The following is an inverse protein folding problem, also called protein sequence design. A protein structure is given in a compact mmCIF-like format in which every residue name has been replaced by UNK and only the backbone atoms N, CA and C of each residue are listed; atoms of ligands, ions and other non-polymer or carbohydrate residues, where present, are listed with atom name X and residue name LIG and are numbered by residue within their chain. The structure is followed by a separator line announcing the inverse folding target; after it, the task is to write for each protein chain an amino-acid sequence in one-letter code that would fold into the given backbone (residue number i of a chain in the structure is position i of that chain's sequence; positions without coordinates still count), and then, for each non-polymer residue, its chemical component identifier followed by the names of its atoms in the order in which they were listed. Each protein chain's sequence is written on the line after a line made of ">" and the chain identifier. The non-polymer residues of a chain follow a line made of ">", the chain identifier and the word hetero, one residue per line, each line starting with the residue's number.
data_IF_178404528445
#
_entry.id   IF_178404528445
#
_cell.length_a   1.000
_cell.length_b   1.000
_cell.length_c   1.000
_cell.angle_alpha   90.00
_cell.angle_beta   90.00
_cell.angle_gamma   90.00
#
_symmetry.space_group_name_H-M   'P 1'
#
loop_
_entity.id
_entity.type
_entity.pdbx_description
1 polymer ?
#
# COMPACT_ATOMS: atom_id res chain seq x y z
N UNK A 1 36.28 -33.82 22.49
CA UNK A 1 35.58 -33.32 20.82
C UNK A 1 34.31 -32.91 20.49
N UNK A 2 34.36 -31.52 21.47
CA UNK A 2 32.92 -30.81 21.99
C UNK A 2 32.81 -29.60 22.24
N UNK A 3 33.83 -28.65 21.01
CA UNK A 3 34.17 -26.69 21.52
C UNK A 3 34.08 -26.67 19.89
N UNK A 4 33.69 -27.40 19.15
CA UNK A 4 33.50 -26.60 17.17
C UNK A 4 32.20 -27.08 17.19
N UNK A 5 31.42 -26.82 17.24
CA UNK A 5 29.86 -27.17 16.78
C UNK A 5 29.23 -25.50 17.68
N UNK A 6 29.97 -24.67 17.99
CA UNK A 6 28.94 -23.61 18.77
C UNK A 6 29.57 -21.96 17.96
N UNK A 7 30.59 -22.24 17.35
CA UNK A 7 31.38 -21.28 16.25
C UNK A 7 30.10 -21.06 15.19
N UNK A 8 29.49 -21.70 14.34
CA UNK A 8 29.22 -21.95 13.14
C UNK A 8 27.81 -21.43 13.35
N UNK A 9 27.05 -21.22 13.95
CA UNK A 9 25.65 -21.43 14.68
C UNK A 9 25.67 -19.32 14.96
N UNK A 10 26.65 -18.95 15.60
CA UNK A 10 26.56 -17.66 15.54
C UNK A 10 26.83 -16.86 14.12
N UNK A 11 27.73 -17.34 13.42
CA UNK A 11 28.06 -16.63 12.18
C UNK A 11 26.77 -16.11 11.01
N UNK A 12 25.96 -17.42 10.84
CA UNK A 12 25.02 -17.35 10.17
C UNK A 12 23.67 -16.42 10.75
N UNK A 13 24.10 -16.32 11.93
CA UNK A 13 22.86 -15.29 11.96
C UNK A 13 23.38 -13.71 12.00
N UNK A 14 24.34 -13.29 12.33
CA UNK A 14 25.44 -12.23 11.72
C UNK A 14 24.84 -11.52 10.48
N UNK A 15 25.44 -12.85 9.58
CA UNK A 15 25.47 -12.15 7.96
C UNK A 15 23.69 -12.12 7.16
N UNK A 16 23.05 -12.84 7.94
CA UNK A 16 21.47 -12.34 7.94
C UNK A 16 20.81 -11.24 7.88
N UNK A 17 21.28 -10.49 8.98
CA UNK A 17 21.53 -9.22 9.26
C UNK A 17 21.94 -7.96 8.97
N UNK A 18 23.16 -8.30 8.32
CA UNK A 18 24.25 -7.30 7.40
C UNK A 18 23.65 -7.25 6.00
N UNK A 19 22.98 -8.19 5.54
CA UNK A 19 22.37 -7.85 3.90
C UNK A 19 21.53 -7.33 3.97
N UNK A 20 20.37 -6.87 5.02
CA UNK A 20 19.19 -6.60 5.29
C UNK A 20 19.14 -5.00 5.38
N UNK A 21 20.53 -4.38 5.57
CA UNK A 21 20.75 -2.52 5.50
C UNK A 21 20.81 -2.61 4.49
N UNK A 22 20.93 -3.26 3.15
CA UNK A 22 21.82 -2.59 1.95
C UNK A 22 21.07 -3.09 1.01
N UNK A 23 19.75 -3.19 1.41
CA UNK A 23 18.58 -3.34 0.45
C UNK A 23 18.10 -2.23 -0.53
N UNK A 24 18.54 -1.83 -1.86
CA UNK A 24 18.54 -1.10 -3.11
C UNK A 24 17.32 -0.74 -2.83
N UNK A 25 17.17 0.52 -2.75
CA UNK A 25 16.20 1.60 -2.66
C UNK A 25 15.71 2.01 -3.80
N UNK A 26 14.66 2.13 -4.49
CA UNK A 26 14.03 2.48 -5.98
C UNK A 26 13.97 4.00 -5.37
N UNK A 27 13.95 4.64 -6.54
CA UNK A 27 13.93 6.31 -6.94
C UNK A 27 12.06 6.58 -6.16
N UNK A 28 11.40 7.58 -5.70
CA UNK A 28 10.58 8.26 -5.49
C UNK A 28 9.99 8.89 -6.22
N UNK A 29 8.41 8.07 -7.10
CA UNK A 29 7.74 8.96 -7.98
C UNK A 29 6.13 8.63 -7.44
N UNK A 30 5.36 9.53 -7.32
CA UNK A 30 4.06 9.78 -6.66
C UNK A 30 3.38 8.55 -7.54
N UNK A 31 3.71 8.44 -9.07
CA UNK A 31 2.47 7.67 -9.58
C UNK A 31 3.68 6.59 -10.47
N UNK A 32 3.85 5.37 -10.41
CA UNK A 32 4.45 4.28 -11.47
C UNK A 32 2.94 3.57 -12.00
N UNK A 33 2.55 4.02 -13.30
CA UNK A 33 0.99 3.71 -14.09
C UNK A 33 1.15 2.08 -14.60
N UNK A 34 2.65 1.93 -14.93
CA UNK A 34 2.46 0.17 -15.32
C UNK A 34 1.06 0.25 -16.30
N UNK A 35 0.71 -0.93 -15.67
CA UNK A 35 -0.47 -1.37 -16.52
C UNK A 35 -1.67 -0.82 -16.36
N UNK A 36 -1.70 -0.20 -15.49
CA UNK A 36 -3.01 0.95 -15.15
C UNK A 36 -3.98 0.49 -14.41
N UNK A 37 -5.18 0.69 -14.64
CA UNK A 37 -6.64 -0.01 -13.72
C UNK A 37 -7.30 0.04 -14.93
N UNK A 38 -7.51 -0.64 -15.79
CA UNK A 38 -8.24 -0.60 -17.46
C UNK A 38 -9.67 -1.52 -16.95
N UNK A 39 -9.60 -2.44 -16.26
CA UNK A 39 -10.96 -3.16 -16.33
C UNK A 39 -11.84 -2.29 -15.14
N UNK A 40 -10.99 -1.76 -14.01
CA UNK A 40 -11.96 -1.00 -13.52
C UNK A 40 -12.64 0.40 -13.93
N UNK A 41 -11.77 0.89 -14.85
CA UNK A 41 -11.89 2.02 -15.59
C UNK A 41 -13.25 1.87 -16.43
N UNK A 42 -12.99 0.78 -17.31
CA UNK A 42 -14.01 0.47 -18.24
C UNK A 42 -15.19 0.67 -17.18
N UNK A 43 -15.20 -0.26 -16.08
CA UNK A 43 -16.44 -1.10 -15.63
C UNK A 43 -17.43 0.25 -14.93
N UNK A 44 -16.63 1.14 -14.37
CA UNK A 44 -16.59 2.46 -14.03
C UNK A 44 -17.59 3.72 -14.78
N UNK A 45 -17.01 3.54 -15.81
CA UNK A 45 -18.09 3.93 -16.83
C UNK A 45 -18.80 3.83 -17.48
N UNK A 46 -19.16 2.45 -17.60
CA UNK A 46 -20.57 1.51 -17.50
C UNK A 46 -22.08 1.99 -16.98
N UNK A 47 -23.08 2.44 -17.38
CA UNK A 47 -23.93 3.04 -17.02
C UNK A 47 -24.84 1.90 -16.20
N UNK A 48 -25.09 2.00 -14.77
CA UNK A 48 -25.61 1.34 -13.56
C UNK A 48 -24.82 -0.43 -13.48
N UNK A 49 -23.21 0.00 -13.87
CA UNK A 49 -22.45 -0.83 -13.28
C UNK A 49 -22.47 -1.06 -11.64
N UNK A 50 -22.11 -2.06 -10.88
CA UNK A 50 -21.79 -1.84 -9.57
C UNK A 50 -20.32 -2.74 -9.15
N UNK A 51 -19.84 -1.14 -8.72
CA UNK A 51 -18.11 -1.77 -8.72
C UNK A 51 -17.94 -2.10 -7.19
N UNK A 52 -16.79 -2.80 -6.72
CA UNK A 52 -17.11 -3.37 -5.39
C UNK A 52 -15.18 -2.79 -5.07
N UNK A 53 -14.91 -1.80 -4.13
CA UNK A 53 -13.70 -1.69 -4.14
C UNK A 53 -12.69 -2.19 -2.70
N UNK A 54 -12.06 -3.18 -2.63
CA UNK A 54 -11.41 -3.95 -1.98
C UNK A 54 -9.73 -2.75 -1.08
N UNK A 55 -9.68 -2.81 0.06
CA UNK A 55 -8.99 -1.95 0.75
C UNK A 55 -8.17 -3.13 1.98
N UNK A 56 -7.23 -3.43 1.47
CA UNK A 56 -6.48 -4.51 2.15
C UNK A 56 -4.89 -3.82 2.94
N UNK A 57 -4.95 -3.51 4.13
CA UNK A 57 -3.40 -2.65 4.88
C UNK A 57 -3.73 -3.13 6.17
N UNK A 58 -2.85 -2.09 6.78
CA UNK A 58 -2.88 -1.65 8.33
C UNK A 58 -3.88 -0.94 8.97
N UNK A 59 -3.32 -0.47 9.99
CA UNK A 59 -3.92 0.74 10.36
C UNK A 59 -4.51 2.18 10.19
N UNK A 60 -3.38 2.60 9.44
CA UNK A 60 -3.68 3.88 8.33
C UNK A 60 -4.83 3.84 7.14
N UNK A 61 -4.76 2.33 6.93
CA UNK A 61 -6.04 1.91 5.81
C UNK A 61 -7.17 1.80 6.69
N UNK A 62 -7.00 1.03 7.54
CA UNK A 62 -8.43 0.81 8.87
C UNK A 62 -8.91 2.17 8.98
N UNK A 63 -8.18 3.60 9.36
CA UNK A 63 -8.61 4.59 9.38
C UNK A 63 -9.77 5.57 8.81
N UNK A 64 -10.58 6.26 9.20
CA UNK A 64 -12.14 6.39 8.07
C UNK A 64 -10.97 7.95 7.27
N UNK A 65 -10.11 7.67 6.84
CA UNK A 65 -9.26 8.22 6.14
C UNK A 65 -9.10 8.54 4.39
N UNK A 66 -7.79 8.33 3.77
CA UNK A 66 -7.65 8.22 2.69
C UNK A 66 -8.85 6.96 1.52
N UNK A 67 -8.85 6.16 2.30
CA UNK A 67 -9.90 4.84 1.82
C UNK A 67 -11.41 5.08 1.55
N UNK A 68 -11.86 6.09 2.51
CA UNK A 68 -13.10 6.23 2.75
C UNK A 68 -13.11 7.82 1.69
N UNK A 69 -12.60 8.84 1.85
CA UNK A 69 -12.57 9.53 0.97
C UNK A 69 -12.16 9.67 -0.58
N UNK A 70 -10.94 8.32 -0.27
CA UNK A 70 -10.86 7.62 -2.26
C UNK A 70 -12.54 7.23 -2.59
N UNK A 71 -12.77 6.38 -1.88
CA UNK A 71 -14.30 5.68 -2.24
C UNK A 71 -15.17 6.83 -2.19
N UNK A 72 -15.56 8.30 -1.56
CA UNK A 72 -16.25 9.30 -1.81
C UNK A 72 -15.94 9.78 -3.54
N UNK A 73 -14.79 10.26 -3.44
CA UNK A 73 -14.06 10.64 -5.37
C UNK A 73 -14.84 9.96 -6.44
N UNK A 74 -14.83 8.29 -6.13
CA UNK A 74 -15.08 7.48 -6.94
C UNK A 74 -16.43 7.37 -7.40
N UNK A 75 -17.66 7.29 -6.41
CA UNK A 75 -18.97 8.02 -6.26
C UNK A 75 -19.11 9.46 -6.48
N UNK A 76 -18.91 10.15 -6.75
CA UNK A 76 -18.64 11.31 -7.23
C UNK A 76 -17.80 12.08 -8.94
N UNK A 77 -17.16 10.85 -8.92
CA UNK A 77 -16.41 11.01 -10.67
C UNK A 77 -17.61 10.18 -11.55
N UNK A 78 -18.21 9.27 -11.29
CA UNK A 78 -18.52 8.06 -11.72
C UNK A 78 -19.89 8.20 -11.05
N UNK A 79 -21.20 8.83 -11.83
CA UNK A 79 -22.32 8.97 -10.86
C UNK A 79 -23.24 7.84 -11.77
N UNK A 80 -23.10 7.50 -12.43
CA UNK A 80 -23.50 6.66 -13.32
C UNK A 80 -23.76 5.32 -12.55
N UNK A 81 -22.69 4.73 -11.96
CA UNK A 81 -21.99 3.58 -11.27
C UNK A 81 -22.48 3.59 -9.77
N UNK A 82 -22.72 2.10 -9.30
CA UNK A 82 -22.41 2.23 -7.93
C UNK A 82 -21.66 2.20 -7.25
N UNK A 83 -20.52 2.30 -5.81
CA UNK A 83 -19.32 1.53 -5.20
C UNK A 83 -19.70 1.35 -3.97
N UNK A 84 -19.47 0.42 -3.65
CA UNK A 84 -18.94 -0.42 -2.53
C UNK A 84 -17.85 -0.44 -1.90
N UNK A 85 -17.53 -0.74 -0.76
CA UNK A 85 -16.08 -0.73 0.20
C UNK A 85 -15.97 -2.06 0.45
N UNK A 86 -15.15 -2.59 0.52
CA UNK A 86 -14.45 -3.94 1.35
C UNK A 86 -13.35 -3.48 1.95
N UNK A 87 -13.56 -3.35 3.31
CA UNK A 87 -12.61 -2.72 4.18
C UNK A 87 -12.29 -4.15 4.98
N UNK A 88 -10.95 -4.27 4.54
CA UNK A 88 -9.94 -5.44 5.16
C UNK A 88 -8.83 -4.72 5.88
N UNK A 89 -8.54 -3.63 6.07
CA UNK A 89 -7.99 -3.25 6.84
C UNK A 89 -7.97 -3.79 8.23
N UNK A 90 -6.47 -4.03 8.77
CA UNK A 90 -6.61 -4.23 10.14
C UNK A 90 -5.50 -3.57 10.85
N UNK A 91 -5.62 -2.90 12.03
CA UNK A 91 -4.36 -2.26 12.63
C UNK A 91 -3.34 -3.29 13.07
N UNK A 92 -2.09 -2.77 12.97
CA UNK A 92 -0.57 -3.47 13.12
C UNK A 92 -0.49 -4.72 12.25
N UNK A 93 -1.07 -5.04 11.69
CA UNK A 93 -0.78 -6.20 10.34
C UNK A 93 0.44 -5.72 8.86
N UNK A 94 0.86 -6.68 8.94
CA UNK A 94 2.17 -6.48 7.49
C UNK A 94 0.86 -7.41 6.83
N UNK A 95 1.78 -7.73 5.10
CA UNK A 95 1.60 -8.61 4.23
C UNK A 95 1.78 -9.59 4.43
N UNK A 96 2.76 -10.17 6.01
CA UNK A 96 2.38 -11.77 6.20
C UNK A 96 1.50 -11.66 6.80
N UNK A 97 0.07 -11.15 7.45
CA UNK A 97 -0.78 -12.26 7.75
C UNK A 97 -1.78 -11.54 6.84
N UNK A 98 -1.83 -10.56 5.93
CA UNK A 98 -2.26 -9.91 4.97
C UNK A 98 -3.09 -11.31 3.35
N UNK A 99 -1.22 -12.05 3.31
CA UNK A 99 -1.81 -12.88 2.23
C UNK A 99 -2.11 -14.72 2.87
N UNK A 100 -2.45 -14.50 3.99
CA UNK A 100 -3.29 -15.54 4.71
C UNK A 100 -4.39 -15.29 4.71
N UNK A 101 -4.82 -13.90 4.79
CA UNK A 101 -6.41 -13.52 5.03
C UNK A 101 -7.15 -13.01 4.06
N UNK A 102 -6.31 -12.61 2.34
CA UNK A 102 -6.93 -11.97 1.64
C UNK A 102 -8.01 -12.68 0.97
N UNK A 103 -7.81 -14.23 1.11
CA UNK A 103 -9.01 -14.99 0.01
C UNK A 103 -10.31 -14.49 1.09
N UNK A 104 -10.57 -14.72 2.47
CA UNK A 104 -11.31 -14.43 2.91
C UNK A 104 -12.13 -13.16 3.65
N UNK A 105 -11.03 -12.34 3.50
CA UNK A 105 -11.54 -10.94 4.08
C UNK A 105 -11.72 -10.20 2.95
N UNK A 106 -10.88 -10.08 1.53
CA UNK A 106 -11.32 -9.54 0.22
C UNK A 106 -12.04 -10.62 -0.96
N UNK A 107 -11.68 -11.42 -1.61
CA UNK A 107 -11.66 -12.30 -2.36
C UNK A 107 -12.98 -12.80 -2.70
N UNK A 108 -13.32 -13.58 -1.75
CA UNK A 108 -14.87 -13.78 -1.05
C UNK A 108 -15.77 -13.07 -1.47
N UNK A 109 -15.05 -11.91 -1.65
CA UNK A 109 -16.61 -10.70 -1.71
C UNK A 109 -16.42 -9.92 -2.94
N UNK A 110 -15.39 -10.54 -4.10
CA UNK A 110 -15.29 -9.94 -5.27
C UNK A 110 -15.18 -8.54 -5.72
N UNK A 111 -14.03 -8.29 -5.64
CA UNK A 111 -13.82 -7.11 -5.92
C UNK A 111 -13.08 -6.81 -7.25
N UNK A 112 -13.34 -5.91 -7.68
CA UNK A 112 -13.25 -5.49 -9.16
C UNK A 112 -12.10 -4.48 -8.87
N UNK A 113 -11.71 -3.68 -7.88
CA UNK A 113 -9.95 -3.13 -7.39
C UNK A 113 -9.61 -3.31 -6.73
N UNK A 114 -8.59 -3.76 -5.79
CA UNK A 114 -8.04 -4.28 -5.20
C UNK A 114 -6.43 -2.94 -4.29
N UNK A 115 -6.93 -2.19 -3.68
CA UNK A 115 -5.73 -1.42 -3.21
C UNK A 115 -4.91 -2.35 -1.76
N UNK A 116 -3.45 -2.19 -1.78
CA UNK A 116 -2.87 -3.18 -1.31
C UNK A 116 -1.94 -1.98 -0.43
N UNK A 117 -1.76 -2.23 0.96
CA UNK A 117 -0.95 -0.75 1.94
C UNK A 117 -0.71 -1.73 2.80
N UNK A 118 0.60 -1.97 2.75
CA UNK A 118 1.86 -2.60 4.03
C UNK A 118 2.57 -1.81 4.19
N UNK A 119 3.39 -0.80 3.15
CA UNK A 119 4.54 -0.43 3.26
C UNK A 119 4.63 0.49 4.67
N UNK A 120 4.41 0.93 5.28
CA UNK A 120 4.40 0.71 6.74
C UNK A 120 4.71 0.04 7.94
N UNK A 121 3.64 -0.83 7.77
CA UNK A 121 3.62 -2.14 8.35
C UNK A 121 5.03 -3.21 8.83
N UNK A 122 5.27 -3.14 7.19
CA UNK A 122 6.51 -3.93 6.62
C UNK A 122 7.53 -3.43 7.02
N UNK A 123 7.97 -1.91 7.50
CA UNK A 123 8.74 -1.20 7.49
C UNK A 123 10.19 -1.99 8.28
N UNK A 124 9.95 -3.00 8.91
CA UNK A 124 11.09 -3.85 9.63
C UNK A 124 11.32 -5.00 9.27
N UNK A 125 10.13 -5.58 8.67
CA UNK A 125 10.27 -6.88 7.72
C UNK A 125 11.48 -7.31 6.66
N UNK A 126 11.68 -8.69 6.78
CA UNK A 126 12.70 -8.89 5.60
C UNK A 126 12.15 -8.68 4.49
N UNK A 127 13.38 -8.29 3.13
CA UNK A 127 12.29 -7.72 2.09
C UNK A 127 11.99 -8.75 1.08
N UNK A 128 12.84 -10.10 1.24
CA UNK A 128 12.68 -11.18 0.58
C UNK A 128 11.08 -11.80 1.12
N UNK A 129 10.96 -12.19 2.17
CA UNK A 129 9.48 -11.99 3.03
C UNK A 129 8.41 -11.50 2.22
N UNK A 130 8.50 -10.06 2.34
CA UNK A 130 7.63 -8.87 1.89
C UNK A 130 7.52 -9.47 0.48
N UNK A 131 8.37 -9.56 -0.38
CA UNK A 131 8.33 -10.03 -1.81
C UNK A 131 6.86 -11.47 -2.18
N UNK A 132 7.45 -12.37 -1.43
CA UNK A 132 6.60 -13.67 -1.23
C UNK A 132 5.50 -13.25 -0.81
N UNK A 133 5.19 -12.43 0.07
CA UNK A 133 3.56 -12.20 0.90
C UNK A 133 2.77 -11.15 -0.80
N UNK A 134 3.58 -10.67 -0.69
CA UNK A 134 2.90 -9.24 -2.00
C UNK A 134 2.49 -10.50 -2.94
N UNK A 135 3.57 -11.05 -3.36
CA UNK A 135 3.42 -11.71 -4.81
C UNK A 135 2.32 -12.88 -4.52
N UNK A 136 2.38 -13.33 -3.45
CA UNK A 136 1.29 -14.32 -2.98
C UNK A 136 0.05 -13.43 -2.98
N UNK A 137 -0.42 -12.18 -2.46
CA UNK A 137 -1.28 -12.03 -2.68
C UNK A 137 -1.89 -11.24 -3.99
N UNK A 138 -1.02 -11.32 -5.22
CA UNK A 138 -1.10 -10.65 -6.28
C UNK A 138 -1.70 -11.96 -7.11
N UNK A 139 -0.79 -13.22 -6.70
CA UNK A 139 -1.14 -14.36 -7.23
C UNK A 139 -2.77 -14.93 -6.73
N UNK A 140 -3.24 -15.19 -5.76
CA UNK A 140 -4.78 -14.97 -4.97
C UNK A 140 -5.42 -14.04 -5.83
N UNK A 141 -5.64 -13.27 -5.97
CA UNK A 141 -6.30 -12.05 -6.56
C UNK A 141 -6.63 -12.40 -7.87
N UNK A 142 -5.70 -12.60 -8.93
CA UNK A 142 -5.68 -13.16 -10.25
C UNK A 142 -6.55 -14.32 -10.38
N UNK A 143 -5.93 -15.18 -8.96
CA UNK A 143 -6.67 -16.72 -9.38
C UNK A 143 -8.20 -16.54 -9.47
N UNK A 144 -8.25 -16.05 -8.14
CA UNK A 144 -9.85 -15.55 -7.67
C UNK A 144 -10.84 -14.94 -8.50
N UNK A 145 -10.15 -14.25 -9.32
CA UNK A 145 -11.18 -13.00 -10.68
C UNK A 145 -9.96 -12.24 -11.35
N UNK A 146 -9.59 -13.01 -12.46
CA UNK A 146 -8.63 -12.36 -13.37
C UNK A 146 -8.43 -10.76 -14.31
N UNK A 147 -9.80 -10.15 -13.40
CA UNK A 147 -10.12 -9.13 -14.32
C UNK A 147 -10.34 -8.07 -13.03
N UNK A 148 -9.82 -8.86 -11.54
CA UNK A 148 -10.04 -7.52 -10.86
C UNK A 148 -8.13 -7.13 -10.83
N UNK A 149 -7.93 -5.53 -10.61
CA UNK A 149 -7.39 -4.71 -11.04
C UNK A 149 -6.72 -4.39 -9.89
N UNK A 150 -5.59 -4.44 -9.46
CA UNK A 150 -4.50 -4.20 -8.28
C UNK A 150 -3.65 -2.72 -8.25
N UNK A 151 -3.83 -1.98 -7.53
CA UNK A 151 -3.01 -0.84 -7.23
C UNK A 151 -2.37 -0.82 -5.34
N UNK A 152 -0.66 -1.25 -5.44
CA UNK A 152 0.13 -0.68 -4.55
C UNK A 152 -0.09 0.94 -4.34
N UNK A 153 0.14 0.93 -2.91
CA UNK A 153 0.10 2.25 -2.28
C UNK A 153 0.82 2.26 -1.37
N UNK A 154 1.59 3.29 -1.18
CA UNK A 154 2.74 3.32 -0.06
C UNK A 154 2.70 5.04 0.91
N UNK A 155 2.00 4.62 2.38
CA UNK A 155 1.95 5.40 2.90
C UNK A 155 3.27 6.05 3.57
N UNK A 156 3.24 6.35 4.79
CA UNK A 156 4.47 7.21 5.19
C UNK A 156 4.72 7.50 6.46
N UNK A 157 5.21 7.38 7.48
CA UNK A 157 5.72 7.88 8.76
C UNK A 157 6.78 8.53 9.04
N UNK A 158 6.84 9.08 10.07
CA UNK A 158 7.92 9.86 10.28
C UNK A 158 9.36 9.36 10.79
N UNK A 159 9.10 8.39 11.65
CA UNK A 159 10.26 6.87 11.54
C UNK A 159 10.75 6.52 10.39
N UNK A 160 9.98 6.49 9.50
CA UNK A 160 10.08 5.89 7.65
C UNK A 160 10.73 6.86 7.21
N UNK A 161 10.80 8.39 6.89
CA UNK A 161 10.77 9.60 6.28
C UNK A 161 12.01 9.52 5.49
N UNK A 162 13.00 9.10 6.36
CA UNK A 162 14.47 9.29 5.67
C UNK A 162 14.26 9.48 4.48
N UNK A 163 14.50 7.60 3.52
CA UNK A 163 14.59 7.39 2.77
C UNK A 163 13.85 8.38 1.70
N UNK A 164 12.63 8.76 2.01
CA UNK A 164 11.74 9.84 1.30
C UNK A 164 12.01 10.92 1.14
N UNK A 165 12.68 11.47 1.84
CA UNK A 165 13.23 12.94 1.63
C UNK A 165 14.71 13.31 1.01
N UNK A 166 15.27 12.07 0.53
CA UNK A 166 16.51 11.91 -0.31
C UNK A 166 15.52 11.41 -1.45
N UNK A 167 14.81 11.39 -2.01
CA UNK A 167 14.20 11.28 -3.21
C UNK A 167 14.11 9.52 -3.69
N UNK A 168 14.10 8.60 -2.35
CA UNK A 168 13.56 7.29 -2.28
C UNK A 168 12.96 6.44 -1.20
N UNK A 169 11.88 5.59 -2.28
CA UNK A 169 11.06 5.08 -1.78
C UNK A 169 11.60 4.07 -0.08
N UNK A 170 10.60 4.13 0.70
CA UNK A 170 11.58 3.45 1.91
C UNK A 170 11.43 1.64 1.39
N UNK A 171 12.41 1.04 2.77
CA UNK A 171 13.10 -0.56 1.79
C UNK A 171 11.66 -1.25 1.64
N UNK A 172 10.82 -1.26 2.67
CA UNK A 172 9.54 -2.02 2.36
C UNK A 172 8.83 -1.51 1.36
N UNK A 173 8.73 -0.25 0.66
CA UNK A 173 8.06 -0.17 -0.41
C UNK A 173 8.82 -0.13 -2.13
N UNK A 174 9.96 -0.79 -1.57
CA UNK A 174 11.25 -0.35 -2.35
C UNK A 174 11.12 -1.98 -2.85
N UNK A 175 10.33 -3.28 -2.03
CA UNK A 175 10.44 -4.65 -2.11
C UNK A 175 9.60 -4.92 -2.81
N UNK A 176 8.11 -4.14 -2.14
CA UNK A 176 6.89 -4.52 -2.96
C UNK A 176 7.46 -3.79 -4.47
N UNK A 177 7.86 -2.97 -4.85
CA UNK A 177 8.10 -2.13 -6.31
C UNK A 177 8.27 -3.29 -7.20
N UNK A 178 9.24 -4.13 -6.61
CA UNK A 178 9.86 -5.38 -7.25
C UNK A 178 8.69 -6.39 -7.87
N UNK A 179 7.83 -6.77 -7.02
CA UNK A 179 6.42 -7.74 -7.37
C UNK A 179 5.71 -6.81 -8.42
N UNK A 180 5.75 -5.29 -8.06
CA UNK A 180 4.88 -4.39 -8.60
C UNK A 180 5.39 -4.69 -10.67
N UNK A 181 7.03 -3.88 -10.40
CA UNK A 181 7.70 -4.46 -12.15
C UNK A 181 7.06 -5.46 -12.95
N UNK A 182 7.36 -6.51 -11.70
CA UNK A 182 7.41 -7.73 -12.76
C UNK A 182 6.20 -8.52 -12.87
N UNK A 183 5.13 -8.28 -12.48
CA UNK A 183 3.52 -8.03 -12.53
C UNK A 183 2.58 -6.86 -13.24
N UNK A 184 3.20 -5.74 -13.21
CA UNK A 184 2.80 -4.61 -14.30
C UNK A 184 1.93 -4.28 -13.61
N UNK A 185 1.63 -4.18 -12.05
CA UNK A 185 0.86 -3.47 -11.10
C UNK A 185 0.94 -1.72 -10.72
N UNK A 186 0.38 -0.84 -11.48
CA UNK A 186 0.41 0.26 -10.61
C UNK A 186 0.82 0.80 -9.15
N UNK A 187 1.58 1.43 -9.20
CA UNK A 187 2.08 2.22 -7.48
C UNK A 187 1.86 3.64 -7.30
N UNK A 188 1.48 4.24 -6.24
CA UNK A 188 0.99 5.16 -5.85
C UNK A 188 1.95 5.72 -4.52
N UNK A 189 2.74 6.42 -4.44
CA UNK A 189 3.50 6.95 -3.37
C UNK A 189 2.83 7.76 -2.06
N UNK A 190 1.84 7.59 -1.30
CA UNK A 190 1.29 8.58 -1.10
C UNK A 190 2.19 9.82 0.06
N UNK A 191 2.98 9.40 0.20
CA UNK A 191 3.82 9.69 1.32
C UNK A 191 4.81 11.06 0.46
N UNK A 192 4.68 11.22 -0.55
CA UNK A 192 5.35 12.42 -1.69
C UNK A 192 5.01 13.73 -1.44
N UNK A 193 3.70 13.93 -1.34
CA UNK A 193 3.53 15.64 -0.79
C UNK A 193 3.58 15.49 0.76
N UNK A 194 3.78 14.40 1.83
CA UNK A 194 4.08 14.48 3.02
C UNK A 194 5.57 15.11 3.27
N UNK A 195 6.35 14.26 2.65
CA UNK A 195 7.87 14.46 2.61
C UNK A 195 8.47 16.20 1.93
N UNK A 196 7.39 16.19 0.64
CA UNK A 196 7.88 17.80 0.22
C UNK A 196 7.35 18.49 1.15
N UNK A 197 6.35 18.89 1.86
CA UNK A 197 6.75 19.70 3.17
C UNK A 197 7.25 19.49 4.18
N UNK A 198 7.54 18.16 4.62
CA UNK A 198 8.12 18.13 5.42
C UNK A 198 10.30 18.55 5.07
N UNK A 199 10.32 18.41 3.93
CA UNK A 199 11.58 19.28 3.66
C UNK A 199 11.69 20.28 3.65
N UNK A 200 10.59 21.00 3.22
CA UNK A 200 9.86 22.39 2.74
C UNK A 200 9.76 23.21 4.28
N UNK A 201 9.96 22.28 5.62
CA UNK A 201 9.74 22.94 6.58
C UNK A 201 8.12 23.20 7.24
N UNK A 202 7.39 23.15 6.07
CA UNK A 202 6.32 23.21 6.33
C UNK A 202 5.10 22.04 6.58
N UNK A 203 5.71 21.02 7.60
CA UNK A 203 5.13 19.86 7.67
C UNK A 203 5.47 19.97 9.42
N UNK A 204 4.73 19.54 10.38
CA UNK A 204 4.53 19.35 12.04
C UNK A 204 4.21 17.95 11.74
N UNK A 205 4.83 16.66 12.09
CA UNK A 205 4.94 15.40 12.28
C UNK A 205 3.87 15.02 12.87
N UNK A 206 3.91 15.91 14.15
CA UNK A 206 3.30 15.08 15.50
C UNK A 206 2.35 16.29 16.18
N UNK A 207 1.33 16.48 16.03
CA UNK A 207 0.67 17.73 16.89
C UNK A 207 -0.51 17.01 17.27
N UNK A 208 -1.83 17.43 17.95
CA UNK A 208 -3.37 17.73 17.41
C UNK A 208 -3.49 18.99 16.81
N UNK A 209 -4.27 18.52 15.98
CA UNK A 209 -5.16 19.72 14.97
C UNK A 209 -5.47 20.91 16.00
N UNK A 210 -5.54 22.20 15.02
CA UNK A 210 -5.41 23.60 16.36
C UNK A 210 -6.60 23.63 16.01
N UNK A 211 -7.52 24.04 18.13
CA UNK A 211 -8.58 24.39 18.00
C UNK A 211 -8.84 25.71 17.64
N UNK A 212 -8.36 26.81 18.33
CA UNK A 212 -8.49 27.71 18.97
C UNK A 212 -7.66 28.98 17.19
N UNK A 213 -8.28 30.31 17.47
CA UNK A 213 -7.74 31.08 16.26
C UNK A 213 -6.11 31.44 16.82
N UNK A 214 -6.07 31.76 18.03
CA UNK A 214 -4.81 31.58 18.41
C UNK A 214 -3.54 30.51 18.01
N UNK A 215 -4.32 29.17 18.15
CA UNK A 215 -3.17 27.71 17.76
C UNK A 215 -3.10 27.79 16.09
N UNK A 216 -4.33 28.40 15.42
CA UNK A 216 -4.03 28.57 14.03
C UNK A 216 -3.37 29.73 13.91
N UNK A 217 -2.99 30.55 13.98
CA UNK A 217 -2.31 31.61 14.09
C UNK A 217 -0.74 31.31 14.34
N UNK A 218 -0.29 30.65 15.59
CA UNK A 218 0.82 29.96 15.86
C UNK A 218 1.10 28.81 14.85
N UNK A 219 0.85 28.27 14.54
CA UNK A 219 0.87 26.51 13.25
C UNK A 219 1.14 27.51 11.91
N UNK A 220 0.70 28.81 11.67
CA UNK A 220 0.83 29.83 10.26
C UNK A 220 0.57 28.95 9.41
N UNK A 221 1.20 28.99 8.14
CA UNK A 221 1.36 28.12 7.04
C UNK A 221 1.63 26.40 7.19
N UNK A 222 2.13 26.28 8.08
CA UNK A 222 2.15 24.48 8.70
C UNK A 222 1.26 23.60 8.38
N UNK A 223 1.40 22.50 8.20
CA UNK A 223 0.39 21.52 7.94
C UNK A 223 0.89 20.69 8.86
N UNK A 224 -0.29 20.29 10.05
CA UNK A 224 -0.10 19.16 11.03
C UNK A 224 -0.71 17.84 10.06
N UNK A 225 0.58 17.03 10.12
CA UNK A 225 0.50 15.16 9.26
C UNK A 225 -0.70 14.59 10.70
N UNK A 226 -0.51 14.32 11.79
CA UNK A 226 -0.76 13.22 12.75
C UNK A 226 -0.51 13.35 14.04
N UNK A 227 -1.67 12.81 15.11
CA UNK A 227 -1.25 13.23 16.09
C UNK A 227 -0.06 12.73 17.09
N UNK A 228 0.06 11.38 16.26
CA UNK A 228 0.96 10.55 16.96
C UNK A 228 2.53 9.75 15.85
N UNK A 229 2.65 10.55 14.93
CA UNK A 229 3.50 10.61 14.02
C UNK A 229 3.47 9.71 12.97
N UNK A 230 2.13 8.86 13.21
CA UNK A 230 2.26 7.42 12.51
C UNK A 230 0.52 7.75 11.74
N UNK A 231 -0.81 7.71 12.75
CA UNK A 231 -1.80 7.84 11.88
C UNK A 231 -1.97 9.20 11.74
N UNK A 232 -1.95 9.56 10.61
CA UNK A 232 -2.52 11.05 9.87
C UNK A 232 -3.94 11.48 10.09
N UNK A 233 -3.65 12.60 10.59
CA UNK A 233 -5.23 12.92 11.27
C UNK A 233 -6.40 13.07 9.51
N UNK A 234 -7.26 12.84 9.63
CA UNK A 234 -8.61 12.33 8.32
C UNK A 234 -8.63 13.93 7.92
N UNK A 235 -8.30 14.94 8.52
CA UNK A 235 -8.93 16.34 7.77
C UNK A 235 -7.57 16.84 7.38
N UNK A 236 -6.26 16.00 7.45
CA UNK A 236 -4.99 16.46 7.11
C UNK A 236 -4.12 15.70 6.22
N UNK A 237 -3.31 15.12 7.37
CA UNK A 237 -2.66 14.00 6.44
C UNK A 237 -3.26 12.59 5.50
N UNK A 238 -4.62 12.36 5.73
CA UNK A 238 -5.45 11.53 5.03
C UNK A 238 -5.98 12.25 3.73
N UNK A 239 -6.03 13.64 4.11
CA UNK A 239 -6.34 14.77 2.50
C UNK A 239 -4.89 14.39 1.79
N UNK A 240 -3.61 14.61 2.03
CA UNK A 240 -2.38 14.79 1.09
C UNK A 240 -2.44 13.06 0.26
N UNK A 241 -2.86 11.78 1.18
CA UNK A 241 -2.53 10.76 0.68
C UNK A 241 -3.89 10.72 -0.14
N UNK A 242 -5.12 10.80 -0.14
CA UNK A 242 -6.43 11.47 -0.93
C UNK A 242 -6.19 11.49 -2.50
N UNK A 243 -5.47 13.23 -1.97
CA UNK A 243 -5.02 14.11 -3.34
C UNK A 243 -4.15 13.45 -4.17
N UNK A 244 -2.79 12.16 -3.75
CA UNK A 244 -1.84 11.65 -4.37
C UNK A 244 -2.35 10.43 -5.21
N UNK A 245 -3.91 10.13 -4.84
CA UNK A 245 -4.41 9.29 -5.28
C UNK A 245 -5.33 9.94 -6.34
N UNK A 246 -6.04 10.71 -6.27
CA UNK A 246 -6.72 11.70 -7.33
C UNK A 246 -6.20 12.04 -8.44
N UNK A 247 -4.66 12.71 -8.28
CA UNK A 247 -3.61 13.29 -9.03
C UNK A 247 -3.33 12.06 -9.87
N UNK A 248 -2.98 10.90 -9.19
CA UNK A 248 -2.68 9.74 -10.15
C UNK A 248 -4.01 9.41 -10.97
N UNK A 249 -4.70 9.38 -10.51
CA UNK A 249 -6.08 8.70 -11.76
C UNK A 249 -6.19 8.33 -13.12
N UNK A 250 -6.07 9.72 -13.59
CA UNK A 250 -5.51 10.06 -14.76
C UNK A 250 -4.67 9.31 -15.74
N UNK A 251 -3.57 9.26 -15.42
CA UNK A 251 -1.96 8.48 -15.90
C UNK A 251 -2.84 6.67 -15.32
N UNK A 252 -3.40 6.04 -14.24
CA UNK A 252 -3.73 4.85 -14.43
C UNK A 252 -4.78 4.68 -15.49
N UNK A 253 -5.42 5.71 -15.89
CA UNK A 253 -6.93 5.45 -16.60
C UNK A 253 -6.22 5.15 -18.46
N UNK A 254 -5.30 6.13 -18.32
CA UNK A 254 -4.88 6.41 -20.10
C UNK A 254 -3.46 5.04 -20.32
N UNK A 255 -3.12 4.41 -18.85
CA UNK A 255 -2.20 3.53 -19.52
C UNK A 255 -2.46 2.61 -20.47
N UNK A 256 -1.94 2.09 -21.38
CA UNK A 256 -1.93 1.48 -22.77
C UNK A 256 -2.51 0.03 -22.74
N UNK A 257 -3.41 -0.19 -22.01
CA UNK A 257 -3.75 -1.77 -21.52
C UNK A 257 -5.18 -1.87 -21.81
N UNK A 258 -5.56 -2.20 -23.31
CA UNK A 258 -6.95 -3.00 -23.47
C UNK A 258 -7.19 -3.87 -21.81
N UNK A 259 -9.03 -3.52 -21.77
CA UNK A 259 -9.42 -4.30 -20.41
C UNK A 259 -9.74 -5.85 -21.05
N UNK A 260 -8.27 -6.62 -20.21
CA UNK A 260 -8.16 -7.59 -20.60
C UNK A 260 -8.02 -8.44 -18.91
N UNK A 261 -8.24 -9.98 -18.98
CA UNK A 261 -7.87 -10.69 -17.84
C UNK A 261 -6.07 -10.25 -18.04
N UNK A 262 -5.99 -10.63 -16.82
CA UNK A 262 -4.46 -10.14 -16.47
C UNK A 262 -4.19 -12.16 -16.39
N UNK A 263 -3.18 -12.01 -17.13
CA UNK A 263 -2.51 -13.39 -17.59
C UNK A 263 -1.59 -13.57 -16.32
N UNK A 264 -1.59 -15.16 -15.52
CA UNK A 264 -1.09 -15.42 -14.34
C UNK A 264 0.35 -15.70 -15.18
N UNK A 265 1.71 -15.52 -14.50
CA UNK A 265 2.83 -15.59 -15.00
C UNK A 265 3.62 -16.74 -14.47
N UNK A 266 4.77 -17.15 -14.73
CA UNK A 266 5.45 -17.78 -13.61
C UNK A 266 6.00 -17.26 -12.66
N UNK A 267 5.90 -17.73 -11.31
CA UNK A 267 6.09 -17.09 -10.50
C UNK A 267 7.50 -16.15 -10.02
N UNK A 268 7.49 -15.22 -9.69
CA UNK A 268 8.49 -14.37 -9.07
C UNK A 268 9.30 -14.62 -8.23
N UNK A 269 9.09 -15.32 -6.77
CA UNK A 269 9.79 -16.35 -5.98
C UNK A 269 8.82 -17.89 -5.91
N UNK A 270 9.56 -18.95 -6.44
CA UNK A 270 8.47 -19.96 -6.58
C UNK A 270 8.08 -20.06 -4.92
N UNK A 271 9.21 -20.19 -4.00
CA UNK A 271 8.60 -20.01 -2.75
C UNK A 271 7.31 -18.94 -2.04
N UNK A 272 6.88 -18.21 -2.75
CA UNK A 272 5.53 -17.00 -2.71
C UNK A 272 4.36 -17.76 -1.68
N UNK A 273 4.01 -17.22 -1.35
CA UNK A 273 2.58 -17.32 -0.53
C UNK A 273 1.35 -17.54 -0.91
N UNK A 274 1.13 -18.24 -2.50
CA UNK A 274 0.33 -18.04 -3.36
C UNK A 274 -1.33 -19.46 -2.55
N UNK A 275 -0.75 -20.01 -1.86
CA UNK A 275 -1.38 -21.05 -1.20
C UNK A 275 -1.56 -21.10 0.01
N UNK A 276 -1.16 -20.01 0.42
CA UNK A 276 -1.53 -19.76 2.00
C UNK A 276 -3.08 -19.15 2.05
N UNK A 277 -3.51 -19.63 2.99
CA UNK A 277 -5.19 -19.85 3.65
C UNK A 277 -5.36 -19.88 5.09
N UNK A 278 -6.08 -19.22 5.78
CA UNK A 278 -6.61 -19.40 6.82
C UNK A 278 -7.02 -21.26 7.33
N UNK A 279 -6.15 -21.56 8.30
CA UNK A 279 -6.92 -23.16 8.73
C UNK A 279 -8.19 -22.70 9.89
N UNK A 280 -9.26 -22.96 9.98
CA UNK A 280 -10.20 -23.10 10.96
C UNK A 280 -10.06 -23.65 11.75
N UNK A 281 -10.24 -23.23 13.30
CA UNK A 281 -10.17 -23.26 14.67
C UNK A 281 -10.95 -25.00 14.86
N UNK A 282 -10.36 -25.96 14.64
CA UNK A 282 -11.07 -27.18 14.98
C UNK A 282 -11.91 -27.05 16.35
N UNK A 283 -12.98 -26.84 16.63
CA UNK A 283 -13.60 -26.73 18.34
C UNK A 283 -12.78 -28.25 18.77
#
# INVERSE_FOLDING_TARGET
>A
MRLLFSALALCAAILGRAADKDYPLVDAQEVRARGGLPNFFLKAQTTGAELKIGYLGGSITAQNGWRVQTLAHFKKAYPQSTFAEINAAIGGTGSDLGVFRVQQDVLSKGPDLLFVEFAVNDGGADPQRIIRCMEGIVRQTWKANPKTDICFVYTLTEALSGPMLEGKLQRSASAMEKVADFYGIPSIALGMEVARLAKAGKLVWRAPLPKTEAEKAALGDKFVFAPDSVHPHESTGHVLYTQAIVRSLPALAIANNAPTPHVSRLALDPANFERATLAPISA
#
